data_IF_865048183922
#
_entry.id   IF_865048183922
#
_cell.length_a   1.000
_cell.length_b   1.000
_cell.length_c   1.000
_cell.angle_alpha   90.00
_cell.angle_beta   90.00
_cell.angle_gamma   90.00
#
_symmetry.space_group_name_H-M   'P 1'
#
loop_
_entity.id
_entity.type
_entity.pdbx_description
1 polymer ?
#
# COMPACT_ATOMS: atom_id res chain seq x y z
N UNK A 1 4.32 -17.44 20.30
CA UNK A 1 4.33 -16.09 20.57
C UNK A 1 5.23 -15.85 21.39
N UNK A 2 5.66 -14.66 21.17
CA UNK A 2 6.75 -14.41 21.56
C UNK A 2 6.46 -13.22 22.66
N UNK A 3 7.41 -13.63 23.72
CA UNK A 3 6.74 -12.80 25.56
C UNK A 3 7.57 -11.49 25.74
N UNK A 4 6.97 -10.80 26.27
CA UNK A 4 7.31 -9.47 25.99
C UNK A 4 8.16 -9.44 27.04
N UNK A 5 8.77 -10.23 28.15
CA UNK A 5 9.61 -9.75 29.01
C UNK A 5 11.14 -10.60 28.40
N UNK A 6 10.89 -11.31 26.72
CA UNK A 6 12.30 -11.64 26.71
C UNK A 6 12.28 -10.85 25.66
N UNK A 7 11.49 -9.88 24.84
CA UNK A 7 11.67 -8.55 24.27
C UNK A 7 12.57 -7.82 25.09
N UNK A 8 12.06 -7.56 26.02
CA UNK A 8 12.88 -6.63 27.19
C UNK A 8 13.81 -6.84 26.85
N UNK A 9 14.15 -8.35 27.78
CA UNK A 9 15.50 -9.11 28.15
C UNK A 9 16.52 -8.66 26.62
N UNK A 10 16.04 -9.06 25.68
CA UNK A 10 16.86 -9.02 24.30
C UNK A 10 17.44 -7.30 24.49
N UNK A 11 16.07 -6.59 24.44
CA UNK A 11 16.64 -4.77 24.57
C UNK A 11 17.78 -4.53 25.28
N UNK A 12 17.87 -4.53 26.98
CA UNK A 12 18.71 -4.38 27.34
C UNK A 12 20.29 -5.11 27.47
N UNK A 13 20.16 -6.28 26.53
CA UNK A 13 21.68 -7.07 26.73
C UNK A 13 21.98 -6.86 25.01
N UNK A 14 21.39 -6.45 24.04
CA UNK A 14 22.02 -6.08 22.78
C UNK A 14 22.55 -4.47 23.23
N UNK A 15 24.12 -3.99 22.60
CA UNK A 15 24.95 -3.56 23.18
C UNK A 15 24.70 -2.13 22.36
N UNK A 16 23.88 -2.75 20.69
CA UNK A 16 24.40 -1.79 19.33
C UNK A 16 22.89 -2.48 18.86
N UNK A 17 22.46 -1.60 17.88
CA UNK A 17 21.64 -1.74 17.13
C UNK A 17 22.09 -0.69 15.86
N UNK A 18 21.69 -1.59 14.86
CA UNK A 18 21.51 -0.95 13.42
C UNK A 18 20.80 0.21 12.78
N UNK A 19 19.15 0.00 13.44
CA UNK A 19 17.75 0.42 12.86
C UNK A 19 16.84 0.36 14.33
N UNK A 20 16.66 1.88 14.33
CA UNK A 20 15.86 1.97 15.41
C UNK A 20 14.65 2.97 14.58
N UNK A 21 13.47 2.43 15.00
CA UNK A 21 12.42 2.75 14.22
C UNK A 21 11.25 3.18 15.59
N UNK A 22 11.02 4.49 15.13
CA UNK A 22 9.90 5.02 16.19
C UNK A 22 8.15 4.51 15.40
N UNK A 23 7.21 4.34 15.90
CA UNK A 23 5.92 4.04 15.33
C UNK A 23 5.85 2.91 14.45
N UNK A 24 5.14 1.87 14.97
CA UNK A 24 4.10 0.55 14.24
C UNK A 24 2.99 1.05 13.54
N UNK A 25 3.06 2.03 12.79
CA UNK A 25 2.58 2.07 11.58
C UNK A 25 2.96 1.26 10.19
N UNK A 26 1.94 1.47 9.11
CA UNK A 26 2.10 0.90 7.12
C UNK A 26 3.38 1.25 7.47
N UNK A 27 4.27 2.30 7.25
CA UNK A 27 6.01 2.83 6.99
C UNK A 27 7.15 1.92 8.10
N UNK A 28 6.48 1.98 9.45
CA UNK A 28 7.54 1.63 9.94
C UNK A 28 7.53 0.23 10.08
N UNK A 29 6.48 -0.59 10.28
CA UNK A 29 5.95 -2.37 9.96
C UNK A 29 6.96 -2.34 8.96
N UNK A 30 6.73 -2.02 7.36
CA UNK A 30 7.44 -2.31 6.36
C UNK A 30 8.76 -1.92 6.39
N UNK A 31 9.70 -0.86 7.02
CA UNK A 31 10.80 -0.66 7.40
C UNK A 31 11.57 -1.91 8.01
N UNK A 32 11.00 -2.04 9.31
CA UNK A 32 11.10 -3.06 9.96
C UNK A 32 11.45 -4.52 9.75
N UNK A 33 10.36 -4.61 8.39
CA UNK A 33 10.75 -5.95 7.57
C UNK A 33 11.94 -6.39 6.56
N UNK A 34 12.01 -5.18 6.16
CA UNK A 34 12.83 -4.73 5.03
C UNK A 34 14.07 -4.80 6.05
N UNK A 35 14.58 -3.92 6.73
CA UNK A 35 15.37 -4.15 7.55
C UNK A 35 15.87 -5.07 8.28
N UNK A 36 15.07 -6.12 9.00
CA UNK A 36 15.05 -7.23 9.37
C UNK A 36 15.73 -8.51 8.32
N UNK A 37 15.03 -8.13 7.50
CA UNK A 37 15.21 -9.04 6.12
C UNK A 37 16.94 -9.04 5.66
N UNK A 38 17.40 -7.68 5.64
CA UNK A 38 18.46 -7.72 5.77
C UNK A 38 19.79 -7.99 6.28
N UNK A 39 19.06 -8.70 7.54
CA UNK A 39 19.98 -9.20 8.45
C UNK A 39 20.21 -7.72 9.24
N UNK A 40 20.12 -6.43 9.05
CA UNK A 40 20.05 -5.61 10.51
C UNK A 40 19.20 -5.75 11.67
N UNK A 41 20.03 -5.53 12.70
CA UNK A 41 19.65 -5.42 14.05
C UNK A 41 18.52 -4.59 14.05
N UNK A 42 17.27 -4.50 14.00
CA UNK A 42 16.48 -3.45 14.02
C UNK A 42 15.29 -3.56 14.91
N UNK A 43 15.23 -2.43 15.88
CA UNK A 43 14.65 -2.46 17.25
C UNK A 43 13.41 -1.44 16.82
N UNK A 44 11.98 -1.77 17.22
CA UNK A 44 11.14 -0.94 16.79
C UNK A 44 9.87 -0.77 17.82
N UNK A 45 9.85 0.76 18.14
CA UNK A 45 8.87 1.15 19.56
C UNK A 45 7.94 1.48 18.81
N UNK A 46 6.48 1.22 19.20
CA UNK A 46 5.10 1.42 19.61
C UNK A 46 4.48 2.03 20.80
N UNK A 47 4.21 3.29 20.69
CA UNK A 47 3.48 4.18 21.42
C UNK A 47 2.23 3.38 22.42
N UNK A 48 1.16 3.22 21.71
CA UNK A 48 0.25 2.10 22.19
C UNK A 48 -0.04 0.83 21.31
N UNK A 49 -0.29 0.51 20.14
CA UNK A 49 -0.20 -0.65 19.66
C UNK A 49 0.09 -0.22 17.86
N UNK A 50 -0.02 -1.66 17.35
CA UNK A 50 0.68 -1.50 16.31
C UNK A 50 -0.76 -1.13 14.88
N UNK A 51 -0.83 -0.79 13.99
CA UNK A 51 -1.38 0.21 13.42
C UNK A 51 -2.72 1.11 13.86
N UNK A 52 -2.74 1.81 15.08
CA UNK A 52 -3.44 1.85 15.61
C UNK A 52 -3.96 3.33 15.25
N UNK A 53 -2.89 4.18 14.33
CA UNK A 53 -2.97 5.41 14.41
C UNK A 53 -3.70 5.40 12.93
N UNK A 54 -2.99 6.63 11.68
CA UNK A 54 -3.68 6.20 10.36
C UNK A 54 -3.98 5.26 9.62
N UNK A 55 -3.01 4.47 9.84
CA UNK A 55 -2.91 3.15 9.13
C UNK A 55 -4.51 1.91 9.50
N UNK A 56 -4.85 2.14 10.87
CA UNK A 56 -6.35 1.56 10.82
C UNK A 56 -7.41 2.20 10.58
N UNK A 57 -7.01 3.77 10.99
CA UNK A 57 -7.97 4.66 9.99
C UNK A 57 -8.64 5.16 8.66
N UNK A 58 -7.53 4.38 7.61
CA UNK A 58 -7.54 4.92 6.23
C UNK A 58 -9.03 4.13 5.74
N UNK A 59 -9.18 3.77 4.41
CA UNK A 59 -10.04 3.34 3.96
C UNK A 59 -9.51 1.88 3.67
N UNK A 60 -8.56 1.70 3.66
CA UNK A 60 -7.50 0.34 3.00
C UNK A 60 -7.98 -0.33 1.40
N UNK A 61 -8.64 0.80 0.57
CA UNK A 61 -7.85 0.71 -0.61
C UNK A 61 -6.89 0.97 -1.20
N UNK A 62 -6.53 -0.21 -1.89
CA UNK A 62 -4.98 -0.21 -2.69
C UNK A 62 -5.34 0.50 -3.90
N UNK A 63 -5.23 1.55 -4.64
CA UNK A 63 -5.63 2.07 -5.68
C UNK A 63 -4.14 2.37 -6.41
N UNK A 64 -4.13 2.58 -7.35
CA UNK A 64 -3.21 3.09 -8.55
C UNK A 64 -2.85 4.93 -8.60
N UNK A 65 -3.88 5.28 -8.39
CA UNK A 65 -4.21 6.66 -7.90
C UNK A 65 -4.59 7.49 -9.45
N UNK A 66 -5.44 6.64 -9.86
CA UNK A 66 -6.19 7.65 -11.02
C UNK A 66 -6.31 8.77 -11.17
N UNK A 67 -6.53 9.50 -10.05
CA UNK A 67 -6.42 10.97 -9.81
C UNK A 67 -5.16 12.01 -10.11
N UNK A 68 -3.67 10.95 -10.20
CA UNK A 68 -2.97 11.54 -10.38
C UNK A 68 -2.55 11.37 -11.77
N UNK A 69 -3.16 10.71 -13.02
CA UNK A 69 -3.05 10.56 -13.89
C UNK A 69 -3.98 11.91 -14.29
N UNK A 70 -4.67 12.27 -13.90
CA UNK A 70 -5.61 13.48 -14.44
C UNK A 70 -4.42 14.83 -14.12
N UNK A 71 -3.83 14.73 -13.15
CA UNK A 71 -2.39 16.14 -12.81
C UNK A 71 -1.57 15.75 -13.67
N UNK A 72 -1.57 14.71 -14.91
CA UNK A 72 -0.14 14.22 -15.46
C UNK A 72 0.96 13.58 -14.74
N UNK A 73 0.83 13.03 -13.49
CA UNK A 73 1.99 12.47 -13.15
C UNK A 73 1.81 11.21 -13.44
N UNK A 74 2.26 10.39 -14.56
CA UNK A 74 2.23 9.44 -15.00
C UNK A 74 3.22 8.37 -14.03
N UNK A 75 4.31 8.95 -13.78
CA UNK A 75 5.66 8.29 -13.11
C UNK A 75 5.36 7.80 -11.76
N UNK A 76 4.13 8.60 -10.90
CA UNK A 76 3.55 8.05 -9.63
C UNK A 76 2.50 7.06 -9.75
N UNK A 77 2.01 7.19 -11.00
CA UNK A 77 1.27 5.94 -11.16
C UNK A 77 1.27 4.82 -11.71
N UNK A 78 2.73 4.82 -11.85
CA UNK A 78 3.12 3.49 -12.76
C UNK A 78 4.10 3.18 -11.13
N UNK A 79 4.39 3.61 -10.41
CA UNK A 79 5.22 3.44 -9.41
C UNK A 79 4.24 2.63 -8.36
N UNK A 80 2.64 3.22 -8.30
CA UNK A 80 1.74 2.97 -7.33
C UNK A 80 0.96 1.83 -8.17
N UNK A 81 0.76 1.00 -9.04
CA UNK A 81 0.84 0.46 -9.87
C UNK A 81 1.66 -1.18 -9.59
N UNK A 82 2.78 -0.91 -9.51
CA UNK A 82 3.51 -1.79 -9.49
C UNK A 82 3.64 -2.37 -8.10
N UNK A 83 3.75 -1.60 -6.63
CA UNK A 83 3.44 -1.78 -5.57
C UNK A 83 2.17 -2.17 -5.41
N UNK A 84 1.09 -2.10 -5.68
CA UNK A 84 0.04 -2.44 -5.65
C UNK A 84 -0.04 -3.96 -6.24
N UNK A 85 1.06 -4.44 -7.31
CA UNK A 85 0.80 -5.64 -7.73
C UNK A 85 1.90 -6.35 -6.59
N UNK A 86 2.81 -5.52 -6.31
CA UNK A 86 3.69 -6.78 -4.93
C UNK A 86 3.03 -6.91 -3.70
N UNK A 87 1.95 -5.98 -3.15
CA UNK A 87 1.12 -6.04 -2.01
C UNK A 87 0.16 -7.12 -2.63
N UNK A 88 -0.66 -7.43 -3.71
CA UNK A 88 -1.38 -8.37 -4.44
C UNK A 88 -0.41 -10.12 -4.24
N UNK A 89 0.80 -9.74 -4.25
CA UNK A 89 1.71 -10.98 -4.35
C UNK A 89 2.08 -11.21 -3.15
N UNK A 90 2.49 -10.51 -2.21
CA UNK A 90 3.18 -10.97 -0.69
C UNK A 90 1.97 -10.72 0.10
N UNK A 91 0.92 -10.61 -0.14
CA UNK A 91 -0.51 -10.59 0.70
C UNK A 91 -1.63 -11.18 0.61
N UNK A 92 -1.35 -11.74 -0.75
CA UNK A 92 -3.06 -12.42 -1.61
C UNK A 92 -4.18 -12.62 -0.23
N UNK A 93 -3.85 -13.51 0.95
CA UNK A 93 -5.11 -13.75 1.45
C UNK A 93 -5.62 -12.60 2.41
N UNK A 94 -4.95 -11.30 1.88
CA UNK A 94 -5.69 -9.91 2.51
C UNK A 94 -5.93 -8.91 1.75
N UNK A 95 -5.54 -9.28 0.03
CA UNK A 95 -5.92 -9.12 -0.98
C UNK A 95 -7.06 -9.27 -1.65
N UNK A 96 -8.41 -8.41 -1.73
CA UNK A 96 -9.93 -8.32 -2.41
C UNK A 96 -9.92 -7.68 -3.84
N UNK A 97 -10.21 -8.14 -4.78
CA UNK A 97 -10.67 -7.33 -6.18
C UNK A 97 -12.10 -6.40 -5.41
N UNK A 98 -11.80 -5.14 -5.60
CA UNK A 98 -13.01 -4.78 -5.60
C UNK A 98 -13.72 -3.61 -6.60
N UNK A 99 -14.90 -3.67 -7.14
CA UNK A 99 -15.12 -3.20 -8.27
C UNK A 99 -16.05 -1.65 -7.85
N UNK A 100 -15.47 -0.59 -9.03
CA UNK A 100 -16.48 0.85 -8.70
C UNK A 100 -16.94 1.11 -9.45
N UNK A 101 -18.02 1.90 -9.33
CA UNK A 101 -18.83 2.26 -10.20
C UNK A 101 -18.38 4.58 -10.06
N UNK A 102 -18.42 4.46 -11.54
CA UNK A 102 -18.11 6.23 -11.49
C UNK A 102 -19.34 6.74 -12.06
N UNK A 103 -20.25 7.05 -11.11
CA UNK A 103 -21.38 7.67 -11.89
C UNK A 103 -21.32 8.65 -12.70
N UNK A 104 -22.16 8.84 -13.56
CA UNK A 104 -21.89 9.95 -15.18
C UNK A 104 -23.47 10.42 -14.99
N UNK A 105 -22.81 11.93 -15.21
CA UNK A 105 -24.48 12.60 -15.15
C UNK A 105 -24.11 13.21 -16.66
N UNK A 106 -23.50 13.27 -17.00
CA UNK A 106 -23.51 13.94 -18.21
C UNK A 106 -22.82 13.35 -19.14
N UNK A 107 -23.69 13.35 -20.60
CA UNK A 107 -23.15 12.60 -21.83
C UNK A 107 -22.00 12.60 -22.49
N UNK A 108 -21.67 13.68 -22.12
CA UNK A 108 -20.11 13.82 -23.26
C UNK A 108 -19.16 13.43 -21.89
N UNK A 109 -18.92 13.48 -20.68
CA UNK A 109 -18.32 13.04 -19.64
C UNK A 109 -18.05 11.73 -19.53
N UNK A 110 -19.21 10.62 -20.23
CA UNK A 110 -18.41 9.80 -20.05
C UNK A 110 -17.78 8.91 -20.99
N UNK A 111 -17.15 9.57 -22.06
CA UNK A 111 -16.63 8.68 -22.76
C UNK A 111 -15.71 9.65 -22.58
N UNK A 112 -14.95 10.92 -21.86
CA UNK A 112 -13.69 11.48 -21.66
C UNK A 112 -13.29 10.23 -20.26
N UNK A 113 -14.15 10.03 -19.24
CA UNK A 113 -13.76 9.04 -18.19
C UNK A 113 -13.06 7.63 -18.25
N UNK A 114 -14.15 7.02 -19.63
CA UNK A 114 -13.58 5.82 -20.42
C UNK A 114 -12.09 5.74 -20.84
N UNK A 115 -11.89 7.23 -21.50
CA UNK A 115 -10.64 7.32 -22.16
C UNK A 115 -9.65 6.93 -21.35
N UNK A 116 -9.52 7.92 -20.23
CA UNK A 116 -8.50 7.78 -18.87
C UNK A 116 -8.45 6.69 -18.20
N UNK A 117 -9.47 5.96 -17.74
CA UNK A 117 -9.37 4.74 -17.40
C UNK A 117 -8.91 3.58 -18.63
N UNK A 118 -8.80 3.87 -19.75
CA UNK A 118 -8.56 3.06 -20.59
C UNK A 118 -7.08 3.41 -20.50
N UNK A 119 -6.35 4.23 -20.67
CA UNK A 119 -5.00 4.51 -20.89
C UNK A 119 -4.25 3.94 -18.93
N UNK A 120 -4.93 4.23 -17.94
CA UNK A 120 -4.45 3.29 -16.53
C UNK A 120 -4.78 1.99 -16.97
N UNK A 121 -5.82 1.97 -17.09
CA UNK A 121 -5.87 0.10 -17.88
C UNK A 121 -4.41 -0.53 -18.84
N UNK A 122 -3.98 0.89 -19.21
CA UNK A 122 -2.63 -0.17 -20.33
C UNK A 122 -1.58 0.74 -19.71
N UNK A 123 -1.48 1.59 -18.52
CA UNK A 123 -0.19 1.44 -18.02
C UNK A 123 -0.10 0.45 -17.14
N UNK A 124 -1.01 0.03 -16.18
CA UNK A 124 -1.34 -1.42 -15.67
C UNK A 124 -0.88 -2.52 -16.08
N UNK A 125 -0.75 -3.17 -17.27
CA UNK A 125 0.03 -3.80 -18.34
C UNK A 125 -0.59 -5.29 -17.41
N UNK A 126 0.47 -5.91 -16.76
CA UNK A 126 0.32 -7.07 -16.30
C UNK A 126 0.22 -7.19 -14.76
N UNK A 127 -0.10 -6.37 -14.32
CA UNK A 127 -0.39 -5.81 -13.20
C UNK A 127 -1.68 -5.63 -12.67
N UNK A 128 -2.76 -5.69 -13.86
CA UNK A 128 -4.27 -4.88 -13.91
C UNK A 128 -5.02 -5.88 -13.25
N UNK A 129 -6.13 -5.55 -12.57
CA UNK A 129 -7.12 -6.79 -11.96
C UNK A 129 -8.62 -6.61 -12.62
N UNK A 130 -8.29 -5.82 -13.74
CA UNK A 130 -8.95 -6.28 -14.80
C UNK A 130 -9.45 -4.64 -15.74
N UNK A 131 -10.28 -5.12 -16.30
CA UNK A 131 -10.60 -3.65 -17.44
C UNK A 131 -11.75 -2.86 -17.03
N UNK A 132 -11.64 -1.68 -17.15
CA UNK A 132 -12.86 -0.84 -17.29
C UNK A 132 -13.69 -0.83 -18.63
N UNK A 133 -14.95 -1.00 -17.98
CA UNK A 133 -16.00 -1.28 -18.56
C UNK A 133 -17.09 -0.10 -18.44
N UNK A 134 -18.00 0.87 -19.65
CA UNK A 134 -19.03 1.27 -20.08
C UNK A 134 -20.78 0.76 -19.45
N UNK A 135 -20.75 0.97 -18.71
CA UNK A 135 -22.44 0.16 -18.27
C UNK A 135 -23.66 1.60 -18.51
N UNK A 136 -24.26 1.01 -19.52
CA UNK A 136 -25.55 2.09 -19.97
C UNK A 136 -26.47 1.66 -19.10
#
# INVERSE_FOLDING_TARGET
>A
MIHRDKLISQLTSTKEWDIIIIGGGASGLGIAVDAASRGFKTILFEQYDFAKGTSSKSTKLLHGGVRYLAQGDIKLVIEALEERGHLEKNARHLFKKLEFIIPNYTWWKGPYYLMGLKLYDWLSKRLSLGGSKFIS
#
